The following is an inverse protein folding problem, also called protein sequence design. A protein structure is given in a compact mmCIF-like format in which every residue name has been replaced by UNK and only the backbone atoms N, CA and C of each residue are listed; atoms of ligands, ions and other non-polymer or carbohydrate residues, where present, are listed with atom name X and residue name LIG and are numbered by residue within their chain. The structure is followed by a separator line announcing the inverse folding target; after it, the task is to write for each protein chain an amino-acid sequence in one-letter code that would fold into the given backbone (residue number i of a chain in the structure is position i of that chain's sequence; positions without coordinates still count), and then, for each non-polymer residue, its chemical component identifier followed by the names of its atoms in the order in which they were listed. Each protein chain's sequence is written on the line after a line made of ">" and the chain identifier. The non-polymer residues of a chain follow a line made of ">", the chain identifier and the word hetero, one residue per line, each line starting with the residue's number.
data_IF_759802473663
#
_entry.id   IF_759802473663
#
_cell.length_a   1.000
_cell.length_b   1.000
_cell.length_c   1.000
_cell.angle_alpha   90.00
_cell.angle_beta   90.00
_cell.angle_gamma   90.00
#
_symmetry.space_group_name_H-M   'P 1'
#
loop_
_entity.id
_entity.type
_entity.pdbx_description
1 polymer ?
#
# COMPACT_ATOMS: atom_id res chain seq x y z
N UNK A 1 -22.47 3.87 -23.18
CA UNK A 1 -21.63 5.44 -23.52
C UNK A 1 -21.58 6.34 -24.63
N UNK A 2 -21.87 7.42 -24.78
CA UNK A 2 -21.74 8.74 -26.02
C UNK A 2 -20.49 9.51 -25.99
N UNK A 3 -20.86 10.34 -26.91
CA UNK A 3 -19.60 11.85 -26.70
C UNK A 3 -19.90 12.57 -26.16
N UNK A 4 -19.26 13.77 -25.37
CA UNK A 4 -17.97 13.49 -25.37
C UNK A 4 -17.13 12.65 -24.83
N UNK A 5 -15.89 11.86 -24.86
CA UNK A 5 -15.35 10.78 -24.11
C UNK A 5 -13.93 11.39 -23.99
N UNK A 6 -13.63 10.26 -22.86
CA UNK A 6 -11.99 10.40 -22.39
C UNK A 6 -11.52 9.02 -23.24
N UNK A 7 -10.51 9.45 -23.47
CA UNK A 7 -9.18 8.16 -24.56
C UNK A 7 -8.03 8.12 -23.96
N UNK A 8 -7.78 7.37 -23.18
CA UNK A 8 -6.35 7.01 -22.15
C UNK A 8 -5.69 5.92 -22.89
N UNK A 9 -4.13 5.83 -22.31
CA UNK A 9 -3.39 4.76 -22.97
C UNK A 9 -2.83 4.60 -21.05
N UNK A 10 -3.07 3.16 -21.07
CA UNK A 10 -2.44 2.43 -19.75
C UNK A 10 -0.68 3.34 -19.34
N UNK A 11 -0.15 3.35 -19.85
CA UNK A 11 1.08 4.29 -19.96
C UNK A 11 1.07 5.26 -20.29
N UNK A 12 1.69 6.32 -19.52
CA UNK A 12 1.75 7.68 -19.68
C UNK A 12 2.16 8.42 -18.13
N UNK A 13 2.62 9.27 -17.79
CA UNK A 13 2.77 10.15 -16.65
C UNK A 13 2.35 11.74 -17.00
N UNK A 14 1.49 11.88 -15.96
CA UNK A 14 1.37 13.60 -16.05
C UNK A 14 0.36 13.84 -17.03
N UNK A 15 -0.58 13.27 -17.56
CA UNK A 15 -1.98 13.71 -18.26
C UNK A 15 -1.65 13.23 -19.79
N UNK A 16 0.19 12.56 -20.67
CA UNK A 16 0.47 12.47 -21.68
C UNK A 16 -0.53 10.83 -21.76
N UNK A 17 -0.90 10.70 -23.09
CA UNK A 17 -1.96 9.45 -23.38
C UNK A 17 -3.72 10.30 -22.94
N UNK A 18 -3.49 11.10 -22.42
CA UNK A 18 -4.89 11.34 -22.42
C UNK A 18 -5.97 12.79 -23.18
N UNK A 19 -6.76 11.84 -23.74
CA UNK A 19 -7.44 12.92 -24.94
C UNK A 19 -9.39 12.73 -25.13
N UNK A 20 -9.24 14.45 -25.19
CA UNK A 20 -10.72 14.41 -24.42
C UNK A 20 -11.56 14.75 -26.68
N UNK A 21 -12.02 13.52 -26.61
CA UNK A 21 -12.41 13.05 -27.97
C UNK A 21 -14.18 13.64 -27.95
N UNK A 22 -14.59 14.14 -29.12
CA UNK A 22 -16.06 14.77 -29.48
C UNK A 22 -16.62 14.04 -30.05
N UNK A 23 -16.62 13.25 -30.79
CA UNK A 23 -17.07 12.33 -32.09
C UNK A 23 -16.40 11.23 -31.95
N UNK A 24 -17.88 10.18 -32.02
CA UNK A 24 -17.71 8.64 -32.52
C UNK A 24 -16.42 8.57 -33.65
N UNK A 25 -16.48 9.56 -35.02
CA UNK A 25 -15.50 8.88 -35.53
C UNK A 25 -13.96 9.28 -35.37
N UNK A 26 -14.07 10.56 -34.76
CA UNK A 26 -12.67 10.61 -33.78
C UNK A 26 -12.32 9.79 -32.75
N UNK A 27 -12.87 8.85 -32.07
CA UNK A 27 -12.76 8.12 -31.18
C UNK A 27 -12.40 6.66 -31.56
N UNK A 28 -12.95 6.33 -32.75
CA UNK A 28 -12.73 5.17 -33.31
C UNK A 28 -11.40 5.22 -34.15
N UNK A 29 -10.88 6.13 -34.62
CA UNK A 29 -9.61 6.48 -35.52
C UNK A 29 -8.66 6.79 -34.43
N UNK A 30 -8.62 7.26 -33.47
CA UNK A 30 -7.92 7.34 -32.15
C UNK A 30 -7.41 5.96 -31.14
N UNK A 31 -8.80 5.35 -31.04
CA UNK A 31 -8.56 3.70 -30.58
C UNK A 31 -7.96 2.89 -31.92
N UNK A 32 -8.10 3.26 -33.02
CA UNK A 32 -6.95 1.91 -33.32
C UNK A 32 -6.01 2.43 -33.67
N UNK A 33 -5.35 3.59 -33.76
CA UNK A 33 -4.15 4.18 -34.24
C UNK A 33 -3.62 3.76 -32.41
N UNK A 34 -4.04 4.14 -31.58
CA UNK A 34 -3.51 3.60 -30.19
C UNK A 34 -3.11 2.11 -29.70
N UNK A 35 -4.37 1.15 -30.40
CA UNK A 35 -3.78 -0.17 -30.69
C UNK A 35 -2.98 -0.98 -31.31
N UNK A 36 -2.57 -0.28 -33.07
CA UNK A 36 -1.79 -0.59 -34.13
C UNK A 36 -0.48 -0.19 -33.15
N UNK A 37 -0.10 0.95 -32.50
CA UNK A 37 0.89 1.38 -31.55
C UNK A 37 1.07 0.34 -30.50
N UNK A 38 0.25 -0.64 -30.14
CA UNK A 38 0.12 -1.53 -28.74
C UNK A 38 -0.23 -1.03 -27.59
N UNK A 39 -0.61 -0.71 -27.52
CA UNK A 39 -1.12 0.65 -26.36
C UNK A 39 -2.16 -0.43 -25.96
N UNK A 40 -3.07 -0.34 -24.32
CA UNK A 40 -3.66 -0.58 -23.53
C UNK A 40 -4.53 0.43 -23.35
N UNK A 41 -5.83 0.87 -24.51
CA UNK A 41 -6.41 1.80 -23.90
C UNK A 41 -7.69 1.78 -23.28
N UNK A 42 -7.97 2.67 -22.65
CA UNK A 42 -9.29 3.13 -21.94
C UNK A 42 -10.06 3.68 -22.08
N UNK A 43 -11.42 4.26 -22.21
CA UNK A 43 -12.65 4.98 -22.65
C UNK A 43 -12.98 5.30 -21.50
N UNK A 44 -13.25 6.10 -21.25
CA UNK A 44 -13.91 6.82 -19.71
C UNK A 44 -15.10 7.68 -20.45
N UNK A 45 -16.57 7.91 -19.39
CA UNK A 45 -17.00 9.07 -19.63
C UNK A 45 -16.19 10.54 -18.86
N UNK A 46 -16.91 11.50 -20.15
CA UNK A 46 -16.22 12.76 -19.76
C UNK A 46 -17.25 13.28 -18.90
N UNK A 47 -17.21 13.78 -17.65
CA UNK A 47 -17.85 14.15 -16.82
C UNK A 47 -17.59 16.22 -17.05
N UNK A 48 -18.42 16.67 -17.41
CA UNK A 48 -18.54 18.08 -17.99
C UNK A 48 -18.30 18.64 -16.61
N UNK A 49 -19.07 18.63 -15.89
CA UNK A 49 -19.09 19.37 -14.39
C UNK A 49 -17.12 19.90 -13.73
N UNK A 50 -16.94 18.45 -14.22
CA UNK A 50 -15.32 18.59 -13.77
C UNK A 50 -14.41 18.96 -14.69
N UNK A 51 -14.92 19.97 -15.89
CA UNK A 51 -13.61 20.35 -16.55
C UNK A 51 -13.38 21.26 -16.15
N UNK A 52 -11.61 20.26 -16.35
CA UNK A 52 -10.59 21.15 -15.90
C UNK A 52 -10.23 20.99 -14.20
N UNK A 53 -10.82 20.71 -13.90
CA UNK A 53 -10.90 20.68 -12.40
C UNK A 53 -10.55 18.82 -11.67
N UNK A 54 -9.73 18.46 -10.63
CA UNK A 54 -10.28 17.78 -10.38
C UNK A 54 -10.16 17.72 -8.60
N UNK A 55 -9.64 16.41 -7.54
CA UNK A 55 -10.09 16.77 -6.14
C UNK A 55 -9.03 15.74 -6.09
N UNK A 56 -7.74 15.96 -5.73
CA UNK A 56 -6.94 14.74 -4.62
C UNK A 56 -6.66 15.19 -3.40
N UNK A 57 -7.30 13.83 -2.91
CA UNK A 57 -7.02 13.07 -1.57
C UNK A 57 -6.03 12.50 -1.03
N UNK A 58 -5.19 12.78 -0.17
CA UNK A 58 -4.02 11.81 0.23
C UNK A 58 -4.61 10.92 1.59
N UNK A 59 -4.57 9.88 0.92
CA UNK A 59 -5.09 8.79 2.37
C UNK A 59 -3.57 8.20 3.03
N UNK A 60 -3.79 8.47 4.11
CA UNK A 60 -2.33 7.48 5.28
C UNK A 60 -2.86 6.93 6.36
N UNK A 61 -2.57 5.25 6.20
CA UNK A 61 -3.25 4.12 7.05
C UNK A 61 -4.87 4.24 7.22
N UNK A 62 -5.17 4.45 6.15
CA UNK A 62 -6.74 4.82 6.25
C UNK A 62 -7.73 6.14 6.82
N UNK A 63 -7.10 7.23 6.95
CA UNK A 63 -7.60 8.49 7.02
C UNK A 63 -6.87 9.36 6.02
N UNK A 64 -7.77 10.17 5.68
CA UNK A 64 -7.61 11.33 5.27
C UNK A 64 -6.37 12.52 5.78
N UNK A 65 -5.81 12.77 5.59
CA UNK A 65 -4.61 13.39 6.15
C UNK A 65 -4.35 14.63 5.01
N UNK A 66 -4.88 15.12 3.92
CA UNK A 66 -4.56 16.27 3.18
C UNK A 66 -5.94 16.34 1.82
N UNK A 67 -6.19 17.69 1.99
CA UNK A 67 -6.68 17.21 0.15
C UNK A 67 -6.86 18.89 -0.24
N UNK A 68 -6.91 18.82 -1.93
CA UNK A 68 -6.92 20.06 -2.60
C UNK A 68 -7.53 19.77 -3.80
N UNK A 69 -7.81 21.09 -4.14
CA UNK A 69 -8.60 21.05 -5.69
C UNK A 69 -7.52 21.40 -6.37
N UNK A 70 -6.96 20.59 -7.48
CA UNK A 70 -6.43 20.70 -9.22
C UNK A 70 -7.37 22.00 -9.86
N UNK A 71 -7.07 23.02 -10.13
CA UNK A 71 -7.54 23.72 -11.53
C UNK A 71 -6.48 23.91 -12.61
N UNK A 72 -6.95 23.81 -13.79
CA UNK A 72 -6.22 24.05 -15.63
C UNK A 72 -5.93 25.24 -15.17
N UNK A 73 -5.21 25.50 -16.09
CA UNK A 73 -4.69 27.02 -16.47
C UNK A 73 -6.19 26.87 -18.06
N UNK A 74 -6.58 28.03 -17.95
CA UNK A 74 -7.80 28.10 -18.97
C UNK A 74 -8.63 27.09 -19.90
N UNK A 75 -8.42 27.02 -21.03
CA UNK A 75 -9.45 25.77 -21.78
C UNK A 75 -8.77 24.38 -21.52
N UNK A 76 -7.49 23.82 -20.74
CA UNK A 76 -7.19 22.64 -20.81
C UNK A 76 -7.85 21.79 -19.48
N UNK A 77 -8.43 20.56 -20.36
CA UNK A 77 -9.13 19.85 -19.57
C UNK A 77 -8.90 19.00 -18.62
N UNK A 78 -7.78 18.88 -18.65
CA UNK A 78 -6.41 18.22 -17.68
C UNK A 78 -6.03 19.25 -16.41
N UNK A 79 -6.50 18.95 -15.33
CA UNK A 79 -5.88 19.34 -13.95
C UNK A 79 -4.29 19.46 -13.45
N UNK A 80 -3.48 18.80 -14.31
CA UNK A 80 -2.75 18.60 -13.80
C UNK A 80 -1.65 19.74 -13.27
N UNK A 81 -1.21 19.81 -12.67
CA UNK A 81 -0.79 20.85 -11.62
C UNK A 81 0.72 21.19 -12.19
N UNK A 82 1.52 20.30 -12.64
CA UNK A 82 2.92 20.38 -13.79
C UNK A 82 2.79 20.78 -15.33
N UNK A 83 1.53 20.44 -15.44
CA UNK A 83 1.04 21.43 -16.86
C UNK A 83 0.95 23.01 -16.55
N UNK A 84 1.13 23.47 -15.71
CA UNK A 84 1.19 24.71 -15.15
C UNK A 84 -0.64 25.15 -14.51
N UNK A 85 -1.17 24.39 -14.15
CA UNK A 85 -2.62 24.75 -13.26
C UNK A 85 -2.23 24.68 -11.67
N UNK A 86 -3.23 25.61 -10.77
CA UNK A 86 -3.24 26.24 -9.69
C UNK A 86 -3.49 24.89 -8.71
N UNK A 87 -3.52 25.40 -7.37
CA UNK A 87 -3.88 24.16 -6.37
C UNK A 87 -4.70 24.96 -5.29
N UNK A 88 -5.95 24.82 -4.95
CA UNK A 88 -6.88 25.26 -3.91
C UNK A 88 -7.10 24.27 -2.66
N UNK A 89 -6.35 24.90 -1.49
CA UNK A 89 -7.63 24.44 -0.64
C UNK A 89 -8.81 23.99 -0.59
N UNK A 90 -9.25 23.00 0.14
CA UNK A 90 -10.46 22.76 -0.17
C UNK A 90 -10.68 22.21 1.80
N UNK A 91 -11.84 22.58 1.87
CA UNK A 91 -12.66 21.61 3.33
C UNK A 91 -13.45 20.70 2.08
N UNK A 92 -12.61 19.10 2.56
CA UNK A 92 -13.41 17.95 2.00
C UNK A 92 -14.54 17.69 2.50
N UNK A 93 -15.61 17.19 2.06
CA UNK A 93 -17.12 16.84 2.05
C UNK A 93 -16.86 15.35 2.58
N UNK A 94 -17.29 14.63 3.25
CA UNK A 94 -17.26 13.42 4.38
C UNK A 94 -17.48 12.49 2.91
N UNK A 95 -18.71 12.57 2.17
CA UNK A 95 -18.89 11.86 1.05
C UNK A 95 -17.39 11.79 0.39
N UNK A 96 -16.98 12.71 -0.28
CA UNK A 96 -15.48 12.50 -0.64
C UNK A 96 -14.62 11.69 -0.13
N UNK A 97 -14.21 12.20 1.49
CA UNK A 97 -13.01 11.56 2.10
C UNK A 97 -13.71 10.14 2.36
N UNK A 98 -14.89 9.56 2.68
CA UNK A 98 -15.04 7.96 2.22
C UNK A 98 -15.12 7.41 1.35
N UNK A 99 -15.13 8.16 -0.02
CA UNK A 99 -14.78 7.18 -1.52
C UNK A 99 -13.53 7.48 -1.10
N UNK A 100 -12.57 8.10 -1.04
CA UNK A 100 -11.58 8.11 -1.27
C UNK A 100 -10.42 6.84 0.09
N UNK A 101 -11.00 6.89 0.61
CA UNK A 101 -10.64 5.79 2.31
C UNK A 101 -10.96 4.67 1.75
N UNK A 102 -12.36 4.35 1.15
CA UNK A 102 -13.08 3.18 0.78
C UNK A 102 -12.36 2.37 -0.53
N UNK A 103 -11.41 3.58 -1.68
CA UNK A 103 -10.63 3.06 -2.68
C UNK A 103 -9.38 2.82 -2.56
N UNK A 104 -8.57 3.41 -1.69
CA UNK A 104 -7.39 2.95 -0.65
C UNK A 104 -7.85 1.76 -0.06
N UNK A 105 -8.25 1.57 1.09
CA UNK A 105 -8.78 0.20 1.15
C UNK A 105 -8.89 -0.89 0.36
N UNK A 106 -9.75 -0.55 -0.36
CA UNK A 106 -10.29 -1.86 -1.37
C UNK A 106 -9.33 -2.67 -1.98
N UNK A 107 -7.93 -1.46 -2.33
CA UNK A 107 -6.62 -1.82 -3.29
C UNK A 107 -5.49 -2.02 -2.22
N UNK A 108 -5.77 -1.95 -0.81
CA UNK A 108 -4.75 -2.42 0.00
C UNK A 108 -3.54 -1.51 0.04
N UNK A 109 -3.64 -0.22 -0.65
CA UNK A 109 -3.24 0.93 -0.35
C UNK A 109 -3.15 1.64 0.73
N UNK A 110 -1.80 1.74 1.86
CA UNK A 110 -2.11 2.07 2.64
C UNK A 110 -1.10 4.04 2.72
N UNK A 111 -0.98 4.36 1.77
CA UNK A 111 -0.16 5.59 1.46
C UNK A 111 -0.67 5.81 0.12
N UNK A 112 -1.91 6.77 -0.40
CA UNK A 112 -2.29 6.88 -1.89
C UNK A 112 -2.78 8.12 -1.70
N UNK A 113 -2.47 8.72 -3.28
CA UNK A 113 -3.18 9.68 -3.52
C UNK A 113 -4.36 9.44 -4.28
N UNK A 114 -6.24 9.92 -4.17
CA UNK A 114 -6.87 9.29 -4.60
C UNK A 114 -7.11 10.29 -5.36
N UNK A 115 -7.70 10.56 -6.36
CA UNK A 115 -8.30 11.56 -7.67
C UNK A 115 -9.29 11.42 -7.59
N UNK A 116 -10.63 12.23 -7.86
CA UNK A 116 -11.64 12.40 -7.68
C UNK A 116 -12.34 13.11 -7.98
N UNK A 117 -13.31 13.18 -9.30
CA UNK A 117 -14.00 14.20 -10.03
C UNK A 117 -15.60 14.73 -9.53
N UNK A 118 -15.95 15.70 -9.43
CA UNK A 118 -17.37 16.39 -8.92
C UNK A 118 -18.03 16.02 -9.69
N UNK A 119 -18.96 14.80 -9.80
CA UNK A 119 -20.14 14.36 -10.41
C UNK A 119 -21.57 15.23 -9.98
N UNK A 120 -22.22 14.79 -10.97
CA UNK A 120 -23.80 15.42 -10.26
C UNK A 120 -23.94 14.54 -9.31
N UNK A 121 -24.02 13.87 -8.68
CA UNK A 121 -24.63 12.80 -7.71
C UNK A 121 -23.36 12.67 -6.69
N UNK A 122 -22.55 13.46 -6.60
CA UNK A 122 -21.46 13.35 -5.54
C UNK A 122 -20.10 12.67 -6.66
N UNK A 123 -19.12 12.67 -5.71
CA UNK A 123 -18.29 11.79 -6.19
C UNK A 123 -18.03 11.01 -7.11
N UNK A 124 -16.53 10.97 -7.84
CA UNK A 124 -16.35 9.84 -9.00
C UNK A 124 -14.82 9.45 -9.01
N UNK A 125 -14.70 8.35 -8.27
CA UNK A 125 -13.09 7.92 -8.44
C UNK A 125 -12.72 7.83 -9.94
N UNK A 126 -11.49 8.40 -9.61
CA UNK A 126 -11.34 8.64 -10.95
C UNK A 126 -9.85 7.67 -11.06
N UNK A 127 -9.20 7.64 -10.25
CA UNK A 127 -8.01 6.86 -9.92
C UNK A 127 -7.41 7.15 -8.92
N UNK A 128 -6.47 5.71 -8.15
CA UNK A 128 -5.46 5.81 -6.72
C UNK A 128 -3.95 5.83 -7.14
N UNK A 129 -3.06 6.15 -7.08
CA UNK A 129 -1.93 6.21 -7.05
C UNK A 129 -1.24 6.05 -5.54
N UNK A 130 -0.37 4.93 -5.57
CA UNK A 130 0.38 4.50 -4.60
C UNK A 130 1.42 5.26 -4.45
N UNK A 131 1.70 6.02 -5.23
CA UNK A 131 3.15 6.96 -4.61
C UNK A 131 2.88 8.54 -5.42
N UNK A 132 2.13 9.14 -4.52
CA UNK A 132 1.00 10.38 -4.69
C UNK A 132 2.98 11.50 -4.40
N UNK A 133 2.81 12.20 -5.75
CA UNK A 133 4.00 13.88 -4.69
C UNK A 133 3.23 14.58 -4.37
N UNK A 134 4.27 14.87 -2.76
CA UNK A 134 3.72 15.33 -2.17
C UNK A 134 3.56 16.88 -2.33
N UNK A 135 4.35 17.64 -2.84
CA UNK A 135 4.70 18.73 -3.06
C UNK A 135 3.64 19.67 -2.83
N UNK A 136 2.58 19.69 -4.30
CA UNK A 136 1.63 20.22 -4.68
C UNK A 136 0.88 20.54 -3.39
N UNK A 137 0.16 19.46 -2.84
CA UNK A 137 -0.69 19.22 -1.39
C UNK A 137 -0.34 19.51 -0.46
N UNK A 138 1.05 19.30 0.12
CA UNK A 138 1.33 20.07 0.98
C UNK A 138 1.66 21.64 0.78
N UNK A 139 1.77 21.96 -0.03
CA UNK A 139 2.19 23.34 -0.38
C UNK A 139 0.26 24.06 0.00
N UNK A 140 -0.65 23.32 -0.81
CA UNK A 140 -1.66 24.15 -0.56
C UNK A 140 -3.09 23.80 0.29
N UNK A 141 -2.50 22.92 1.34
CA UNK A 141 -2.81 22.48 2.55
C UNK A 141 -2.02 22.94 3.66
N UNK A 142 -1.02 23.19 3.46
CA UNK A 142 -0.45 23.35 4.95
C UNK A 142 -0.05 22.15 5.96
N UNK A 143 -0.38 20.71 5.50
CA UNK A 143 0.02 19.44 6.09
C UNK A 143 1.34 19.05 5.41
N UNK A 144 1.99 18.43 6.62
CA UNK A 144 3.01 18.13 6.64
C UNK A 144 2.70 16.11 6.43
N UNK A 145 2.11 15.87 5.08
CA UNK A 145 1.97 14.81 4.89
C UNK A 145 3.37 13.81 5.23
N UNK A 146 4.58 14.26 4.97
CA UNK A 146 5.14 13.08 5.07
C UNK A 146 5.96 12.55 6.41
N UNK A 147 5.40 14.12 7.43
CA UNK A 147 5.15 13.47 8.79
C UNK A 147 4.18 12.59 8.98
N UNK A 148 2.98 12.63 8.57
CA UNK A 148 1.72 11.81 8.82
C UNK A 148 2.64 9.96 8.65
N UNK A 149 2.88 10.08 7.22
CA UNK A 149 3.63 8.68 6.37
C UNK A 149 4.69 8.23 7.96
N UNK A 150 5.38 9.00 8.26
CA UNK A 150 6.20 8.71 8.94
C UNK A 150 5.98 8.02 10.64
N UNK A 151 4.91 9.22 11.13
CA UNK A 151 4.14 8.58 12.05
C UNK A 151 3.07 7.44 12.28
N UNK A 152 2.50 7.17 10.95
CA UNK A 152 2.10 5.97 10.96
C UNK A 152 2.69 4.90 11.05
N UNK A 153 4.13 5.14 10.29
CA UNK A 153 4.89 3.58 10.56
C UNK A 153 5.47 3.20 11.51
N UNK A 154 6.17 4.42 12.08
CA UNK A 154 6.32 4.33 13.34
C UNK A 154 5.30 3.73 14.42
N UNK A 155 4.25 4.14 14.39
CA UNK A 155 2.97 3.91 15.36
C UNK A 155 2.49 2.30 14.93
N UNK A 156 2.92 1.23 13.76
CA UNK A 156 2.69 0.07 13.43
C UNK A 156 4.03 -0.49 14.01
N UNK A 157 5.22 -0.02 13.62
CA UNK A 157 6.35 -0.58 14.09
C UNK A 157 6.28 -0.81 15.85
N UNK A 158 6.13 0.26 16.31
CA UNK A 158 5.55 0.04 17.90
C UNK A 158 4.16 -0.87 18.33
N UNK A 159 3.75 -0.98 17.53
CA UNK A 159 2.57 -2.04 17.33
C UNK A 159 2.78 -3.53 16.90
N UNK A 160 3.95 -4.00 16.40
CA UNK A 160 4.66 -4.62 16.02
C UNK A 160 5.46 -5.25 16.92
N UNK A 161 5.80 -4.27 17.65
CA UNK A 161 6.67 -4.84 19.00
C UNK A 161 5.47 -4.78 20.19
N UNK A 162 4.71 -4.81 20.39
CA UNK A 162 3.12 -4.88 21.14
C UNK A 162 2.68 -6.39 20.38
N UNK A 163 3.25 -7.32 20.97
CA UNK A 163 2.64 -8.79 21.18
C UNK A 163 1.42 -9.23 20.11
N UNK A 164 2.49 -9.30 18.97
CA UNK A 164 1.59 -10.32 18.18
C UNK A 164 1.45 -11.48 18.33
N UNK A 165 1.99 -11.88 19.44
CA UNK A 165 1.52 -13.44 20.83
C UNK A 165 0.47 -13.06 20.80
N UNK A 166 -0.19 -11.88 21.60
CA UNK A 166 -1.59 -11.65 21.71
C UNK A 166 -2.56 -11.71 21.11
N UNK A 167 -2.21 -11.41 19.94
CA UNK A 167 -3.72 -11.14 18.35
C UNK A 167 -3.66 -12.73 17.56
N UNK A 168 -2.46 -13.13 18.05
CA UNK A 168 -2.47 -14.33 17.30
C UNK A 168 -2.94 -16.09 18.13
N UNK A 169 -2.43 -15.74 19.80
CA UNK A 169 -3.52 -16.31 20.80
C UNK A 169 -4.72 -16.78 21.11
N UNK A 170 -5.54 -15.84 20.17
CA UNK A 170 -6.72 -15.81 20.17
C UNK A 170 -7.53 -16.44 18.99
N UNK A 171 -6.55 -17.07 18.14
CA UNK A 171 -7.33 -17.39 16.50
C UNK A 171 -6.32 -18.77 16.28
N UNK A 172 -6.90 -20.17 16.25
CA UNK A 172 -7.26 -21.14 15.87
C UNK A 172 -5.13 -21.89 15.91
N UNK A 173 -5.30 -21.56 17.20
CA UNK A 173 -3.38 -22.17 17.64
C UNK A 173 -2.30 -22.51 16.56
N UNK A 174 -2.62 -21.74 14.97
CA UNK A 174 -1.12 -22.39 14.59
C UNK A 174 -1.03 -20.88 13.78
N UNK A 175 0.07 -20.63 13.81
CA UNK A 175 1.03 -19.37 13.58
C UNK A 175 2.28 -19.40 13.01
N UNK A 176 2.84 -18.46 12.91
CA UNK A 176 4.44 -18.20 12.89
C UNK A 176 4.95 -17.23 14.09
N UNK A 177 6.30 -18.06 14.43
CA UNK A 177 7.26 -17.40 15.25
C UNK A 177 8.17 -17.13 15.00
N UNK A 178 8.69 -16.06 15.47
CA UNK A 178 10.18 -15.26 14.55
C UNK A 178 11.05 -15.81 15.81
N UNK A 179 12.32 -16.74 16.37
CA UNK A 179 13.54 -17.38 17.29
C UNK A 179 14.27 -16.76 16.60
N UNK A 180 15.16 -15.79 17.80
CA UNK A 180 16.49 -15.30 17.50
C UNK A 180 17.50 -15.95 17.96
N UNK A 181 18.40 -16.43 17.07
CA UNK A 181 19.65 -17.67 18.16
C UNK A 181 20.41 -17.08 19.24
N UNK A 182 20.60 -15.38 19.03
CA UNK A 182 21.04 -15.38 20.74
C UNK A 182 20.76 -15.11 21.53
N UNK A 183 19.51 -15.42 21.89
CA UNK A 183 18.32 -15.69 23.26
C UNK A 183 18.31 -16.70 23.17
N UNK A 184 18.79 -17.87 22.58
CA UNK A 184 18.71 -19.18 22.55
C UNK A 184 19.56 -20.15 22.09
N UNK A 185 21.02 -19.95 22.01
CA UNK A 185 22.36 -20.30 22.03
C UNK A 185 22.82 -21.65 22.18
N UNK A 186 21.72 -22.63 22.78
CA UNK A 186 21.23 -23.89 23.04
C UNK A 186 20.77 -24.88 21.94
N UNK A 187 20.55 -23.98 20.75
CA UNK A 187 20.05 -24.45 18.89
C UNK A 187 21.41 -23.86 18.54
N UNK A 188 22.25 -23.08 18.46
CA UNK A 188 24.09 -22.94 17.83
C UNK A 188 24.62 -23.74 17.09
N UNK A 189 25.00 -24.10 16.11
CA UNK A 189 25.54 -25.74 15.85
C UNK A 189 24.66 -27.05 15.85
N UNK A 190 23.35 -26.76 16.03
CA UNK A 190 22.42 -27.76 15.90
C UNK A 190 21.46 -27.87 14.17
N UNK A 191 21.21 -29.21 13.51
CA UNK A 191 20.84 -28.90 12.44
C UNK A 191 19.33 -28.14 12.80
N UNK A 192 18.85 -28.20 11.69
CA UNK A 192 17.27 -27.55 12.04
C UNK A 192 16.65 -29.20 12.58
N UNK A 193 16.85 -30.01 12.13
CA UNK A 193 15.87 -31.14 11.92
C UNK A 193 15.85 -31.54 13.86
N UNK A 194 17.07 -31.30 14.67
CA UNK A 194 17.91 -31.49 15.59
C UNK A 194 16.62 -30.61 16.44
N UNK A 195 16.31 -29.67 16.01
CA UNK A 195 15.82 -28.63 17.18
C UNK A 195 14.13 -27.62 16.70
N UNK A 196 13.80 -28.81 15.50
CA UNK A 196 12.28 -28.17 15.24
C UNK A 196 11.21 -28.79 16.12
N UNK A 197 10.30 -27.68 16.47
CA UNK A 197 9.14 -28.47 17.44
C UNK A 197 8.46 -29.63 16.62
N UNK A 198 6.91 -30.50 17.34
CA UNK A 198 6.63 -30.84 16.66
C UNK A 198 5.62 -30.42 15.78
N UNK A 199 4.73 -30.98 14.65
CA UNK A 199 3.93 -30.56 13.91
C UNK A 199 4.21 -29.22 13.26
N UNK A 200 5.80 -28.70 13.27
CA UNK A 200 6.26 -26.93 12.70
C UNK A 200 6.61 -27.51 11.72
N UNK A 201 7.26 -26.40 10.62
CA UNK A 201 8.00 -25.67 10.35
C UNK A 201 9.03 -24.70 9.76
N UNK A 202 10.19 -24.74 9.27
CA UNK A 202 10.74 -23.47 9.10
C UNK A 202 10.73 -22.93 7.62
N UNK A 203 9.66 -21.51 7.82
CA UNK A 203 9.65 -21.12 6.86
C UNK A 203 10.47 -20.51 5.54
N UNK A 204 11.62 -19.52 6.98
CA UNK A 204 12.97 -18.94 6.31
C UNK A 204 13.79 -18.64 7.80
N UNK A 205 15.13 -18.90 7.22
CA UNK A 205 16.50 -18.49 8.52
C UNK A 205 17.03 -17.12 7.68
N UNK A 206 17.06 -16.08 8.47
CA UNK A 206 17.76 -14.90 8.54
C UNK A 206 19.11 -14.70 8.54
N UNK A 207 19.95 -14.81 7.91
CA UNK A 207 21.01 -14.72 8.30
C UNK A 207 22.05 -13.54 8.02
N UNK A 208 22.46 -12.98 8.68
CA UNK A 208 22.66 -11.30 8.09
C UNK A 208 21.80 -10.26 7.21
N UNK A 209 22.28 -10.95 5.99
CA UNK A 209 21.31 -9.95 4.84
C UNK A 209 20.67 -10.99 3.70
N UNK A 210 20.84 -12.39 4.21
CA UNK A 210 20.55 -13.11 3.42
C UNK A 210 19.50 -13.73 4.27
N UNK A 211 18.30 -14.43 3.11
CA UNK A 211 17.23 -14.54 3.31
C UNK A 211 17.30 -16.64 3.05
N UNK A 212 17.35 -17.31 3.78
CA UNK A 212 17.16 -18.92 3.09
C UNK A 212 15.32 -19.38 3.17
N UNK A 213 15.10 -19.95 2.07
CA UNK A 213 13.89 -19.56 2.38
C UNK A 213 13.69 -21.49 2.09
N UNK A 214 12.91 -22.17 2.66
CA UNK A 214 12.25 -23.28 3.11
C UNK A 214 13.95 -23.74 2.94
N UNK A 215 14.48 -24.08 3.92
CA UNK A 215 16.11 -24.47 4.33
C UNK A 215 15.65 -26.18 4.59
N UNK A 216 17.02 -26.57 3.81
CA UNK A 216 17.14 -28.03 3.98
C UNK A 216 16.82 -28.93 5.90
N UNK A 217 16.67 -29.44 6.35
CA UNK A 217 16.61 -29.71 7.82
C UNK A 217 18.00 -30.35 8.16
N UNK A 218 18.58 -30.29 7.52
CA UNK A 218 20.24 -31.02 7.38
C UNK A 218 21.04 -29.67 7.27
N UNK A 219 20.50 -28.14 7.64
CA UNK A 219 20.95 -26.92 8.11
C UNK A 219 21.47 -26.56 9.02
N UNK A 220 22.58 -26.27 9.40
CA UNK A 220 23.42 -25.79 10.73
C UNK A 220 23.16 -24.82 11.16
N UNK A 221 22.57 -24.24 12.10
CA UNK A 221 22.06 -23.23 12.61
C UNK A 221 23.73 -22.37 13.34
N UNK A 222 23.29 -21.07 12.95
CA UNK A 222 24.50 -20.45 13.38
C UNK A 222 24.28 -19.27 14.48
N UNK A 223 25.43 -18.51 14.79
CA UNK A 223 24.74 -17.51 15.54
C UNK A 223 24.08 -16.12 15.35
N UNK A 224 23.17 -15.56 15.74
CA UNK A 224 22.22 -14.40 14.94
C UNK A 224 21.59 -14.42 13.93
N UNK A 225 21.01 -16.13 13.74
CA UNK A 225 20.16 -16.58 12.99
C UNK A 225 19.16 -16.67 13.43
N UNK A 226 17.97 -15.85 12.52
CA UNK A 226 16.63 -15.60 12.88
C UNK A 226 16.17 -16.57 12.51
N UNK A 227 15.03 -17.35 13.04
CA UNK A 227 13.97 -18.68 12.36
C UNK A 227 12.46 -18.78 12.25
N UNK A 228 12.17 -18.21 10.85
CA UNK A 228 11.01 -18.17 11.40
C UNK A 228 9.91 -19.38 10.87
N UNK A 229 9.82 -20.01 12.13
CA UNK A 229 8.22 -20.87 12.01
C UNK A 229 7.22 -20.67 11.81
N UNK A 230 6.85 -21.75 11.62
CA UNK A 230 5.20 -21.90 11.57
C UNK A 230 4.90 -23.31 12.23
N UNK A 231 3.55 -22.91 13.04
CA UNK A 231 2.96 -24.74 13.63
C UNK A 231 1.83 -24.08 14.71
N UNK A 232 1.78 -25.30 15.39
CA UNK A 232 0.71 -24.97 16.36
C UNK A 232 1.64 -24.11 17.36
N UNK A 233 1.30 -22.80 17.95
CA UNK A 233 1.58 -21.69 18.64
C UNK A 233 1.81 -22.54 20.25
N UNK A 234 1.19 -23.43 20.40
CA UNK A 234 1.53 -23.84 22.32
C UNK A 234 2.20 -24.75 21.86
N UNK A 235 2.69 -25.88 21.07
CA UNK A 235 3.58 -26.70 20.73
C UNK A 235 5.01 -25.98 20.41
N UNK A 236 5.21 -24.86 19.78
CA UNK A 236 6.53 -24.33 19.33
C UNK A 236 6.79 -23.73 20.76
N UNK A 237 5.88 -22.56 21.89
CA UNK A 237 5.97 -22.32 22.57
C UNK A 237 6.76 -23.58 24.05
N UNK A 238 6.20 -24.34 23.96
CA UNK A 238 6.68 -25.70 25.05
C UNK A 238 7.76 -25.95 24.87
N UNK A 239 8.47 -26.05 23.35
CA UNK A 239 9.83 -26.77 22.94
C UNK A 239 10.44 -25.00 23.23
N UNK A 240 9.94 -24.19 23.08
CA UNK A 240 11.49 -23.27 23.21
C UNK A 240 11.21 -23.15 24.62
N UNK A 241 10.13 -22.84 25.49
CA UNK A 241 10.09 -22.53 26.87
C UNK A 241 10.92 -23.94 27.90
N UNK A 242 10.50 -24.93 27.43
CA UNK A 242 10.99 -26.67 27.78
C UNK A 242 11.82 -26.77 27.91
N UNK A 243 12.66 -26.05 27.24
CA UNK A 243 14.50 -26.24 26.52
C UNK A 243 15.49 -25.07 27.28
N UNK A 244 14.84 -25.20 28.41
CA UNK A 244 16.06 -24.04 29.30
C UNK A 244 16.08 -22.78 28.52
N UNK A 245 15.54 -22.09 28.20
CA UNK A 245 15.35 -20.67 28.12
C UNK A 245 15.94 -19.90 29.84
N UNK A 246 16.41 -18.84 29.97
CA UNK A 246 16.75 -18.05 31.36
C UNK A 246 15.56 -17.81 31.71
N UNK A 247 15.05 -18.65 32.86
CA UNK A 247 14.14 -17.96 34.46
C UNK A 247 13.88 -16.12 33.61
N UNK A 248 13.19 -16.19 33.20
CA UNK A 248 12.34 -14.54 33.73
C UNK A 248 12.01 -14.56 35.61
N UNK A 249 13.29 -13.97 35.74
CA UNK A 249 13.21 -13.66 37.14
C UNK A 249 12.19 -12.36 37.27
N UNK A 250 10.87 -12.78 37.65
CA UNK A 250 9.38 -11.85 37.92
C UNK A 250 10.52 -11.18 39.11
N UNK A 251 10.67 -9.73 39.50
CA UNK A 251 10.39 -8.98 40.74
C UNK A 251 10.02 -7.35 39.65
#
# INVERSE_FOLDING_TARGET
>A
GGVPCIVKTSQGTQGDGVFLVRSIRQAKELVYRLLAERNTVLVQEYIRESHGKDIRVIVVGGEVVAAMRRVSNGREFRSNYHLGGRVEQIDLPDEYAKVAIDAANYLGIEVGGVDLLEGRMGPILLEVNSSPGLEGIEKASGVNVAGHIIEMITKRHKIQSVNLDEVIRRRTGFGTVTVLLNVWPQYIGRTIADVLPPNSSVVTIVRGRENIWSPSNDLILQPNDQIVLYGPLDTIRAHIEGNDGPSAAMS
#
